data_IF_610797288816
#
_entry.id   IF_610797288816
#
_cell.length_a   1.000
_cell.length_b   1.000
_cell.length_c   1.000
_cell.angle_alpha   90.00
_cell.angle_beta   90.00
_cell.angle_gamma   90.00
#
_symmetry.space_group_name_H-M   'P 1'
#
loop_
_entity.id
_entity.type
_entity.pdbx_description
1 polymer ?
#
# COMPACT_ATOMS: atom_id res chain seq x y z
N UNK A 1 -16.69 -14.08 -14.83
CA UNK A 1 -16.69 -12.75 -14.54
C UNK A 1 -15.35 -12.61 -13.46
N UNK A 2 -14.18 -12.41 -13.64
CA UNK A 2 -13.33 -11.60 -12.82
C UNK A 2 -13.18 -10.60 -12.58
N UNK A 3 -14.22 -9.78 -11.76
CA UNK A 3 -14.00 -8.75 -11.36
C UNK A 3 -14.26 -8.28 -9.88
N UNK A 4 -13.44 -8.84 -9.13
CA UNK A 4 -13.19 -8.39 -7.71
C UNK A 4 -13.12 -7.30 -7.16
N UNK A 5 -14.09 -5.86 -7.43
CA UNK A 5 -13.89 -5.02 -7.08
C UNK A 5 -14.12 -4.87 -5.18
N UNK A 6 -13.78 -5.54 -4.71
CA UNK A 6 -14.35 -6.07 -3.39
C UNK A 6 -12.37 -6.29 -2.70
N UNK A 7 -12.39 -6.07 -1.58
CA UNK A 7 -13.30 -4.51 -0.67
C UNK A 7 -12.70 -3.23 -1.90
N UNK A 8 -13.61 -2.31 -2.28
CA UNK A 8 -13.31 -1.09 -2.55
C UNK A 8 -14.36 -0.10 -1.65
N UNK A 9 -14.26 1.43 -2.09
CA UNK A 9 -14.92 2.27 -1.13
C UNK A 9 -16.47 2.07 -1.53
N UNK A 10 -17.07 1.42 -2.52
CA UNK A 10 -18.83 1.40 -2.05
C UNK A 10 -18.65 0.21 -1.66
N UNK A 11 -19.44 0.05 -0.45
CA UNK A 11 -20.17 -0.55 0.44
C UNK A 11 -21.03 -1.46 -0.22
N UNK A 12 -20.63 -1.63 -1.27
CA UNK A 12 -22.32 -2.95 -2.21
C UNK A 12 -21.62 -4.10 -2.52
N UNK A 13 -22.29 -5.31 -1.80
CA UNK A 13 -22.40 -6.68 -1.91
C UNK A 13 -22.98 -7.42 -1.80
N UNK A 14 -23.17 -8.60 -2.38
CA UNK A 14 -24.47 -9.84 -2.00
C UNK A 14 -24.49 -9.96 -0.91
N UNK A 15 -25.76 -9.85 -0.25
CA UNK A 15 -26.43 -10.10 1.41
C UNK A 15 -26.02 -11.80 1.47
N UNK A 16 -25.69 -12.40 1.24
CA UNK A 16 -25.13 -13.88 0.95
C UNK A 16 -24.53 -14.78 2.27
N UNK A 17 -24.57 -15.67 2.51
CA UNK A 17 -24.10 -16.27 3.57
C UNK A 17 -22.78 -15.34 4.43
N UNK A 18 -21.62 -15.18 3.78
CA UNK A 18 -20.79 -14.61 3.73
C UNK A 18 -21.21 -13.45 4.65
N UNK A 19 -22.33 -12.22 4.19
CA UNK A 19 -22.62 -11.06 4.78
C UNK A 19 -23.84 -11.83 5.67
N UNK A 20 -24.14 -12.77 6.15
CA UNK A 20 -24.94 -12.85 7.05
C UNK A 20 -24.24 -13.17 8.15
N UNK A 21 -23.04 -13.62 8.10
CA UNK A 21 -22.17 -13.82 9.31
C UNK A 21 -21.63 -12.45 9.70
N UNK A 22 -21.61 -11.45 9.51
CA UNK A 22 -21.19 -10.21 10.19
C UNK A 22 -22.95 -9.21 10.27
N UNK A 23 -24.07 -9.32 9.77
CA UNK A 23 -24.94 -8.19 9.82
C UNK A 23 -25.83 -7.97 11.34
N UNK A 24 -25.30 -8.51 11.83
CA UNK A 24 -25.70 -7.88 13.57
C UNK A 24 -24.72 -8.41 14.68
N UNK A 25 -23.02 -7.96 13.66
CA UNK A 25 -22.18 -8.26 14.51
C UNK A 25 -21.95 -7.36 15.41
N UNK A 26 -22.25 -6.22 15.00
CA UNK A 26 -21.60 -4.49 14.74
C UNK A 26 -22.53 -3.44 15.38
N UNK A 27 -22.53 -2.73 15.95
CA UNK A 27 -23.08 -1.20 16.65
C UNK A 27 -22.96 -0.37 14.74
N UNK A 28 -24.35 -0.27 14.23
CA UNK A 28 -24.01 0.00 12.90
C UNK A 28 -24.23 1.91 12.76
N UNK A 29 -23.76 2.67 11.78
CA UNK A 29 -24.60 3.74 11.38
C UNK A 29 -24.43 4.11 10.01
N UNK A 30 -25.96 3.85 9.34
CA UNK A 30 -25.96 3.67 7.91
C UNK A 30 -25.46 5.01 7.53
N UNK A 31 -25.02 4.75 6.08
CA UNK A 31 -24.58 5.58 5.49
C UNK A 31 -25.18 5.88 4.52
N UNK A 32 -25.19 7.51 4.36
CA UNK A 32 -26.40 7.89 3.00
C UNK A 32 -25.31 8.35 1.86
N UNK A 33 -25.89 8.02 0.73
CA UNK A 33 -25.62 7.86 -0.32
C UNK A 33 -24.74 9.60 -0.63
N UNK A 34 -23.31 9.95 -0.30
CA UNK A 34 -22.54 11.13 -0.89
C UNK A 34 -21.01 10.81 -2.03
N UNK A 35 -20.47 11.58 -2.72
CA UNK A 35 -19.84 12.13 -3.48
C UNK A 35 -19.80 10.62 -4.11
N UNK A 36 -21.09 9.73 -4.63
CA UNK A 36 -21.11 8.95 -6.24
C UNK A 36 -21.18 7.93 -5.18
N UNK A 37 -21.09 7.45 -3.98
CA UNK A 37 -20.89 6.11 -3.46
C UNK A 37 -22.46 5.63 -2.79
N UNK A 38 -22.68 4.71 -2.99
CA UNK A 38 -24.71 3.99 -2.78
C UNK A 38 -24.97 3.72 -1.16
N UNK A 39 -25.78 3.97 -0.89
CA UNK A 39 -25.87 4.45 0.75
C UNK A 39 -25.61 2.75 1.25
N UNK A 40 -25.45 2.76 2.12
CA UNK A 40 -24.87 1.36 3.31
C UNK A 40 -25.84 1.71 4.37
N UNK A 41 -26.69 0.54 4.95
CA UNK A 41 -27.72 0.44 6.32
C UNK A 41 -26.34 -0.32 6.99
N UNK A 42 -25.39 -1.33 6.50
CA UNK A 42 -24.59 -1.72 7.71
C UNK A 42 -23.06 -1.86 7.45
N UNK A 43 -23.03 -0.49 7.42
CA UNK A 43 -21.35 -0.32 6.73
C UNK A 43 -20.40 -1.29 7.07
N UNK A 44 -20.25 -1.39 8.99
CA UNK A 44 -19.40 -2.45 9.26
C UNK A 44 -19.61 -3.86 8.96
N UNK A 45 -20.74 -4.07 8.98
CA UNK A 45 -20.98 -5.88 8.46
C UNK A 45 -20.97 -5.46 6.67
N UNK A 46 -21.09 -4.89 6.38
CA UNK A 46 -20.87 -4.68 4.72
C UNK A 46 -18.96 -4.79 4.53
N UNK A 47 -18.24 -3.98 5.33
CA UNK A 47 -16.30 -3.98 4.89
C UNK A 47 -16.15 -5.17 5.58
N UNK A 48 -16.89 -6.23 6.67
CA UNK A 48 -15.87 -7.00 7.21
C UNK A 48 -16.83 -8.55 6.33
N UNK A 49 -17.47 -7.96 5.41
CA UNK A 49 -18.22 -9.35 5.01
C UNK A 49 -17.09 -9.14 3.05
N UNK A 50 -17.16 -8.52 2.79
CA UNK A 50 -16.11 -7.75 1.43
C UNK A 50 -14.76 -8.57 1.67
N UNK A 51 -13.86 -7.98 3.12
CA UNK A 51 -12.61 -8.61 3.47
C UNK A 51 -12.61 -10.27 3.30
N UNK A 52 -13.93 -10.56 4.18
CA UNK A 52 -14.07 -11.76 4.40
C UNK A 52 -14.22 -12.77 2.63
N UNK A 53 -14.57 -12.20 1.75
CA UNK A 53 -14.67 -12.53 0.71
C UNK A 53 -13.72 -12.84 -0.14
N UNK A 54 -13.24 -11.58 -0.51
CA UNK A 54 -11.75 -11.65 -0.52
C UNK A 54 -10.68 -12.98 -0.14
N UNK A 55 -10.78 -12.91 0.67
CA UNK A 55 -10.18 -13.95 1.61
C UNK A 55 -11.01 -15.72 1.08
N UNK A 56 -11.77 -15.92 0.97
CA UNK A 56 -12.68 -16.97 0.44
C UNK A 56 -12.10 -17.18 -0.66
N UNK A 57 -12.07 -15.95 -1.94
CA UNK A 57 -12.01 -15.84 -3.37
C UNK A 57 -10.64 -16.30 -3.31
N UNK A 58 -9.27 -15.59 -2.65
CA UNK A 58 -8.07 -16.15 -2.49
C UNK A 58 -7.58 -17.38 -2.36
N UNK A 59 -8.48 -17.76 -1.23
CA UNK A 59 -8.71 -19.52 -1.04
C UNK A 59 -9.12 -20.38 -2.38
N UNK A 60 -10.33 -19.69 -2.86
CA UNK A 60 -10.76 -20.66 -4.23
C UNK A 60 -9.21 -20.63 -5.50
N UNK A 61 -8.56 -19.27 -5.70
CA UNK A 61 -7.45 -19.50 -6.56
C UNK A 61 -6.35 -20.44 -6.16
N UNK A 62 -6.12 -20.66 -5.26
CA UNK A 62 -5.17 -21.42 -4.40
C UNK A 62 -5.47 -22.57 -3.88
N UNK A 63 -6.68 -23.44 -4.47
CA UNK A 63 -7.43 -24.20 -4.08
C UNK A 63 -7.12 -24.73 -5.65
N UNK A 64 -7.63 -24.38 -6.47
CA UNK A 64 -7.76 -24.07 -8.08
C UNK A 64 -6.15 -24.47 -8.71
N UNK A 65 -5.00 -23.64 -7.93
CA UNK A 65 -3.76 -24.17 -8.81
C UNK A 65 -3.43 -25.37 -8.53
N UNK A 66 -3.67 -25.79 -6.59
CA UNK A 66 -2.92 -26.99 -6.59
C UNK A 66 -3.71 -28.59 -7.25
N UNK A 67 -5.59 -27.81 -7.53
CA UNK A 67 -6.08 -29.33 -8.16
C UNK A 67 -5.49 -29.49 -9.93
N UNK A 68 -5.19 -28.29 -10.28
CA UNK A 68 -4.48 -28.46 -11.48
C UNK A 68 -2.60 -28.66 -11.14
N UNK A 69 -2.58 -28.92 -10.65
CA UNK A 69 -0.86 -29.31 -10.07
C UNK A 69 -0.16 -28.14 -10.60
N UNK A 70 -0.38 -26.87 -10.25
CA UNK A 70 0.26 -25.16 -10.97
C UNK A 70 1.10 -24.74 -9.49
N UNK A 71 0.56 -25.52 -8.67
CA UNK A 71 1.12 -24.69 -6.98
C UNK A 71 2.64 -24.69 -7.18
N UNK A 72 3.17 -25.43 -7.67
CA UNK A 72 4.87 -25.26 -7.52
C UNK A 72 5.43 -24.80 -8.28
N UNK A 73 4.44 -24.36 -9.48
CA UNK A 73 5.08 -23.41 -10.58
C UNK A 73 4.29 -22.13 -10.80
N UNK A 74 3.69 -21.80 -9.69
CA UNK A 74 3.37 -20.21 -9.91
C UNK A 74 3.59 -19.81 -8.44
N UNK A 75 4.45 -18.57 -8.74
CA UNK A 75 3.94 -17.43 -8.04
C UNK A 75 3.10 -16.48 -7.41
N UNK A 76 2.46 -16.58 -6.31
CA UNK A 76 1.39 -15.78 -5.97
C UNK A 76 1.93 -14.63 -5.07
N UNK A 77 1.44 -13.41 -5.74
CA UNK A 77 1.67 -12.16 -4.69
C UNK A 77 0.28 -11.52 -4.44
N UNK A 78 0.12 -11.92 -3.21
CA UNK A 78 -0.88 -10.90 -2.34
C UNK A 78 -0.31 -9.55 -2.01
N UNK A 79 -1.30 -8.57 -2.28
CA UNK A 79 -0.69 -7.03 -2.17
C UNK A 79 -2.05 -5.89 -2.04
N UNK A 80 -1.84 -4.63 -1.40
CA UNK A 80 -3.07 -3.80 -1.80
C UNK A 80 -2.20 -2.67 -2.38
N UNK A 81 -3.24 -1.89 -3.24
CA UNK A 81 -2.76 -0.63 -3.99
C UNK A 81 -2.87 0.20 -3.22
N UNK A 82 -3.24 0.83 -1.89
CA UNK A 82 -3.04 1.87 -1.43
C UNK A 82 -3.30 1.56 0.29
N UNK A 83 -3.31 2.16 1.16
CA UNK A 83 -3.91 2.62 2.67
C UNK A 83 -5.35 2.14 2.74
N UNK A 84 -5.76 2.00 3.87
CA UNK A 84 -7.76 1.66 3.89
C UNK A 84 -7.89 3.60 3.56
N UNK A 85 -9.43 3.44 3.20
CA UNK A 85 -9.68 4.63 2.99
C UNK A 85 -11.12 5.22 3.76
N UNK A 86 -11.50 6.31 4.00
CA UNK A 86 -12.74 6.89 4.77
C UNK A 86 -14.04 6.80 3.69
N UNK A 87 -13.93 6.91 2.76
CA UNK A 87 -14.99 7.01 1.63
C UNK A 87 -15.82 5.84 1.77
N UNK A 88 -17.41 6.20 1.12
CA UNK A 88 -18.44 5.12 1.35
C UNK A 88 -18.87 4.57 2.40
N UNK A 89 -18.65 5.37 3.14
CA UNK A 89 -19.39 4.98 4.78
C UNK A 89 -18.40 3.63 5.41
N UNK A 90 -16.86 3.70 5.11
CA UNK A 90 -15.80 2.86 5.45
C UNK A 90 -15.20 3.61 6.89
N UNK A 91 -14.75 2.51 7.91
CA UNK A 91 -14.72 3.27 9.11
C UNK A 91 -13.47 2.21 9.58
N UNK A 92 -11.80 2.93 9.00
CA UNK A 92 -10.92 2.64 9.01
C UNK A 92 -10.31 2.56 11.08
N UNK A 93 -10.94 3.53 11.69
CA UNK A 93 -10.37 3.77 13.10
C UNK A 93 -11.17 2.49 13.67
N UNK A 94 -12.05 2.26 13.11
CA UNK A 94 -12.92 0.96 14.09
C UNK A 94 -12.21 -0.39 14.00
N UNK A 95 -11.89 -0.44 12.72
CA UNK A 95 -11.02 -1.88 12.34
C UNK A 95 -9.75 -1.90 12.57
N UNK A 96 -9.25 -0.47 13.26
CA UNK A 96 -7.72 -0.44 12.97
C UNK A 96 -7.27 -0.75 11.74
N UNK A 97 -7.61 -0.33 10.40
CA UNK A 97 -7.33 -0.87 9.32
C UNK A 97 -5.54 -0.58 9.15
N UNK A 98 -5.33 0.51 9.13
CA UNK A 98 -4.13 1.05 8.85
C UNK A 98 -3.13 0.62 10.40
N UNK A 99 -3.38 -0.22 11.33
CA UNK A 99 -2.24 -1.06 12.31
C UNK A 99 -2.14 0.29 13.26
N UNK A 100 -0.20 0.30 13.16
CA UNK A 100 -0.38 1.30 14.13
C UNK A 100 0.69 2.02 13.29
N UNK A 101 0.01 2.47 12.25
CA UNK A 101 0.66 3.65 10.90
C UNK A 101 -0.34 4.46 11.05
N UNK A 102 0.35 5.84 10.83
CA UNK A 102 -0.62 7.32 10.36
C UNK A 102 -0.81 7.68 9.20
N UNK A 103 -1.99 7.72 8.61
CA UNK A 103 -2.89 8.02 7.95
C UNK A 103 -3.90 7.12 6.78
N UNK A 104 -4.29 7.78 5.42
CA UNK A 104 -5.16 6.65 5.48
C UNK A 104 -5.10 6.79 3.78
N UNK A 105 -5.57 6.04 2.53
CA UNK A 105 -5.68 6.21 1.41
C UNK A 105 -5.42 8.29 0.64
N UNK A 106 -4.25 8.48 -0.18
CA UNK A 106 -4.21 9.73 -0.40
C UNK A 106 -3.35 10.53 0.81
N UNK A 107 -3.03 10.05 2.10
CA UNK A 107 -2.19 9.94 2.18
C UNK A 107 -0.70 9.64 2.20
N UNK A 108 0.25 10.47 2.24
CA UNK A 108 1.87 10.45 1.91
C UNK A 108 2.82 9.57 3.18
N UNK A 109 1.96 9.95 4.27
CA UNK A 109 1.94 8.89 5.79
C UNK A 109 1.91 7.37 5.58
N UNK A 110 2.91 6.41 6.72
CA UNK A 110 3.12 5.14 6.38
C UNK A 110 1.73 4.35 6.20
N UNK A 111 0.45 4.73 6.80
CA UNK A 111 -0.73 3.82 7.01
C UNK A 111 -1.56 4.73 5.54
N UNK A 112 -0.89 5.11 4.44
CA UNK A 112 -1.88 5.57 3.01
C UNK A 112 -0.68 5.46 2.34
N UNK A 113 0.53 4.26 2.50
CA UNK A 113 1.48 4.25 1.22
C UNK A 113 2.37 2.43 1.43
N UNK A 114 2.30 1.90 2.41
CA UNK A 114 2.80 0.75 3.31
C UNK A 114 1.51 0.31 3.44
N UNK A 115 1.75 -1.17 2.20
CA UNK A 115 0.20 -1.87 1.91
C UNK A 115 1.02 -3.90 2.90
N UNK A 116 -0.11 -4.41 3.12
CA UNK A 116 0.41 -5.69 3.09
C UNK A 116 1.08 -6.34 2.04
N UNK A 117 1.85 -7.03 2.07
CA UNK A 117 2.60 -7.58 0.74
C UNK A 117 2.77 -9.51 0.93
N UNK A 118 1.90 -10.40 0.85
CA UNK A 118 2.59 -12.01 0.95
C UNK A 118 2.75 -12.43 -0.32
N UNK A 119 4.15 -12.69 -0.57
CA UNK A 119 4.26 -14.12 -1.40
C UNK A 119 4.29 -15.51 -0.91
N UNK A 120 3.94 -16.82 -2.46
CA UNK A 120 3.72 -17.51 -1.88
C UNK A 120 3.89 -18.31 -3.21
N UNK A 121 5.34 -19.34 -2.82
CA UNK A 121 5.80 -20.43 -4.01
C UNK A 121 6.15 -21.45 -3.00
N UNK A 122 5.06 -22.34 -3.07
CA UNK A 122 5.63 -23.85 -2.35
C UNK A 122 7.23 -24.44 -3.18
N UNK A 123 8.44 -24.76 -1.94
CA UNK A 123 9.37 -25.02 -2.57
C UNK A 123 10.20 -24.11 -2.75
N UNK A 124 10.09 -22.85 -3.15
CA UNK A 124 10.69 -21.50 -3.27
C UNK A 124 10.92 -20.83 -2.66
N UNK A 125 9.63 -19.77 -1.91
CA UNK A 125 9.38 -19.43 -0.89
C UNK A 125 9.39 -19.88 0.33
N UNK A 126 10.10 -19.66 1.20
CA UNK A 126 10.36 -20.12 2.82
C UNK A 126 8.65 -20.01 3.45
N UNK A 127 8.36 -20.65 3.60
CA UNK A 127 7.26 -21.04 4.50
C UNK A 127 7.41 -19.93 5.95
N UNK A 128 6.08 -19.49 6.43
CA UNK A 128 6.78 -19.09 7.49
C UNK A 128 7.24 -17.98 8.06
N UNK A 129 8.31 -17.36 7.23
CA UNK A 129 9.20 -16.45 7.53
C UNK A 129 8.74 -14.67 7.51
N UNK A 130 9.21 -13.69 7.65
CA UNK A 130 9.38 -12.61 7.52
C UNK A 130 10.56 -12.02 6.70
N UNK A 131 10.23 -10.85 6.17
CA UNK A 131 11.47 -10.05 5.87
C UNK A 131 10.92 -8.59 5.90
N UNK A 132 11.83 -7.72 6.36
CA UNK A 132 12.08 -6.11 6.25
C UNK A 132 13.11 -5.51 5.17
N UNK A 133 13.06 -6.79 3.92
CA UNK A 133 13.20 -5.73 2.92
C UNK A 133 12.30 -4.56 2.51
N UNK A 134 13.10 -3.56 2.23
CA UNK A 134 11.89 -2.51 1.92
C UNK A 134 12.05 -2.74 0.78
N UNK A 135 10.32 -2.39 0.09
CA UNK A 135 10.49 -2.18 -1.20
C UNK A 135 8.84 -1.67 -1.76
N UNK A 136 8.98 -1.25 -3.11
CA UNK A 136 7.83 -0.40 -3.44
C UNK A 136 7.23 -1.07 -4.59
N UNK A 137 6.04 -0.77 -4.83
CA UNK A 137 5.00 -1.78 -5.89
C UNK A 137 5.63 -1.97 -7.67
N UNK A 138 6.34 -0.90 -7.57
CA UNK A 138 7.31 -0.58 -9.03
C UNK A 138 8.53 -1.92 -9.17
N UNK A 139 8.49 -2.48 -8.22
CA UNK A 139 9.78 -3.55 -8.42
C UNK A 139 9.06 -4.63 -8.81
N UNK A 140 7.81 -4.80 -8.28
CA UNK A 140 6.91 -6.31 -9.18
C UNK A 140 7.47 -6.61 -10.81
N UNK A 141 7.30 -5.15 -11.60
CA UNK A 141 8.07 -5.32 -12.94
C UNK A 141 9.25 -6.09 -13.27
N UNK A 142 10.11 -5.54 -12.61
CA UNK A 142 12.16 -6.38 -12.63
C UNK A 142 11.85 -7.90 -12.16
N UNK A 143 11.32 -7.45 -10.92
CA UNK A 143 11.08 -9.10 -10.14
C UNK A 143 10.26 -10.10 -10.99
N UNK A 144 9.18 -9.81 -12.28
CA UNK A 144 8.55 -10.94 -12.93
C UNK A 144 9.54 -11.17 -14.05
N UNK A 145 10.32 -10.08 -14.24
CA UNK A 145 10.74 -9.88 -15.41
C UNK A 145 12.50 -10.98 -15.19
N UNK A 146 12.84 -11.11 -13.90
CA UNK A 146 14.09 -11.52 -13.62
C UNK A 146 13.45 -13.20 -13.15
N UNK A 147 12.02 -13.43 -12.98
CA UNK A 147 11.59 -15.01 -12.86
C UNK A 147 11.60 -15.13 -14.03
N UNK A 148 10.90 -14.15 -15.34
CA UNK A 148 10.74 -15.49 -16.33
C UNK A 148 11.64 -15.12 -17.28
N UNK A 149 12.83 -15.04 -16.97
CA UNK A 149 14.32 -13.92 -18.00
C UNK A 149 13.81 -13.50 -19.35
N UNK A 150 12.90 -12.70 -19.02
CA UNK A 150 12.68 -11.73 -20.31
C UNK A 150 13.32 -10.30 -19.92
N UNK A 151 13.47 -9.99 -20.74
CA UNK A 151 14.56 -8.59 -20.89
C UNK A 151 13.23 -7.59 -20.90
N UNK A 152 13.37 -6.59 -19.81
CA UNK A 152 12.45 -5.12 -20.23
C UNK A 152 12.89 -4.39 -21.26
N UNK A 153 12.15 -4.05 -22.08
CA UNK A 153 12.04 -3.24 -23.30
C UNK A 153 12.25 -1.65 -23.04
N UNK A 154 12.22 -1.27 -21.30
CA UNK A 154 12.78 0.09 -21.06
C UNK A 154 12.73 -0.63 -20.01
N UNK A 155 13.90 0.88 -18.99
CA UNK A 155 14.52 0.88 -18.45
C UNK A 155 13.51 1.14 -16.86
N UNK A 156 13.42 0.52 -15.70
CA UNK A 156 12.80 0.99 -14.83
C UNK A 156 13.41 1.53 -13.67
N UNK A 157 12.58 2.30 -12.73
CA UNK A 157 13.50 2.42 -11.12
C UNK A 157 13.20 1.50 -10.06
N UNK A 158 12.27 0.35 -10.48
CA UNK A 158 12.51 -0.98 -9.75
C UNK A 158 13.82 -1.74 -9.64
N UNK A 159 13.51 -1.95 -8.60
CA UNK A 159 14.56 -3.20 -8.34
C UNK A 159 14.08 -4.70 -7.98
N UNK A 160 14.24 -5.59 -8.54
CA UNK A 160 13.97 -6.79 -8.38
C UNK A 160 14.29 -7.75 -6.74
N UNK A 161 13.41 -7.84 -6.46
CA UNK A 161 12.75 -9.06 -4.78
C UNK A 161 12.90 -9.93 -4.81
N UNK A 162 13.48 -10.75 -6.55
CA UNK A 162 13.57 -12.23 -6.26
C UNK A 162 14.48 -12.88 -5.00
N UNK A 163 15.89 -12.37 -4.87
CA UNK A 163 16.84 -12.86 -4.20
C UNK A 163 15.96 -12.90 -3.04
N UNK A 164 15.24 -11.51 -2.18
CA UNK A 164 14.67 -11.87 -0.65
C UNK A 164 13.46 -12.61 -1.07
N UNK A 165 12.62 -13.37 -1.89
CA UNK A 165 11.68 -13.94 -2.21
C UNK A 165 12.26 -15.86 -1.75
N UNK A 166 13.11 -15.74 -2.44
CA UNK A 166 13.94 -17.21 -2.69
C UNK A 166 15.12 -17.34 -1.51
N UNK A 167 15.13 -16.08 -0.30
CA UNK A 167 16.26 -16.37 0.48
C UNK A 167 17.46 -16.70 -0.22
N UNK A 168 17.84 -15.92 -1.24
CA UNK A 168 18.52 -16.10 -2.11
C UNK A 168 19.64 -14.46 -1.50
N UNK A 169 21.34 -14.55 -1.31
CA UNK A 169 22.12 -13.59 -1.40
C UNK A 169 21.88 -12.22 -1.94
N UNK A 170 22.52 -10.96 -1.99
CA UNK A 170 22.91 -10.22 -2.31
C UNK A 170 21.76 -8.98 -2.84
N UNK A 171 20.26 -9.06 -2.17
CA UNK A 171 19.55 -8.21 -2.41
C UNK A 171 20.01 -7.40 -2.90
N UNK A 172 19.49 -5.83 -3.43
CA UNK A 172 19.96 -4.90 -4.35
C UNK A 172 19.27 -4.17 -3.02
N UNK A 173 19.29 -3.22 -2.29
CA UNK A 173 18.96 -1.79 -2.13
C UNK A 173 18.23 -0.65 -2.55
N UNK A 174 16.77 0.07 -2.35
CA UNK A 174 17.08 0.99 -2.82
C UNK A 174 17.79 1.90 -2.07
N UNK A 175 18.14 3.11 -3.08
CA UNK A 175 18.80 4.57 -2.35
C UNK A 175 18.00 5.15 -1.59
N UNK A 176 16.46 5.43 -2.36
CA UNK A 176 15.92 6.10 -1.45
C UNK A 176 14.45 5.71 -2.43
N UNK A 177 13.06 5.68 -1.94
CA UNK A 177 12.12 5.81 -2.07
C UNK A 177 11.19 6.92 -2.53
N UNK A 178 10.45 7.54 -2.95
CA UNK A 178 9.84 8.63 -3.57
C UNK A 178 8.37 8.79 -3.64
N UNK A 179 7.67 9.47 -3.14
CA UNK A 179 6.53 9.75 -3.57
C UNK A 179 5.78 11.13 -3.63
N UNK A 180 4.84 11.58 -4.65
CA UNK A 180 4.31 12.72 -4.74
C UNK A 180 2.91 12.25 -4.89
N UNK A 181 1.68 13.40 -4.28
CA UNK A 181 -0.21 13.19 -4.39
C UNK A 181 -0.25 14.83 -4.92
N UNK A 182 -0.91 14.55 -6.01
CA UNK A 182 -1.40 16.28 -6.40
C UNK A 182 -2.12 17.14 -5.98
N UNK A 183 -3.62 16.11 -5.58
CA UNK A 183 -4.86 16.95 -4.71
C UNK A 183 -4.42 17.67 -3.71
N UNK A 184 -5.78 18.36 -2.96
CA UNK A 184 -5.56 18.72 -1.76
C UNK A 184 -4.24 19.43 -1.36
N UNK A 185 -3.57 20.29 -2.50
CA UNK A 185 -2.66 21.31 -1.86
C UNK A 185 -1.25 20.37 -2.37
N UNK A 186 -1.40 19.24 -2.15
CA UNK A 186 0.05 18.76 -2.94
C UNK A 186 0.84 18.09 -2.28
N UNK A 187 1.36 17.19 -1.94
CA UNK A 187 2.02 16.59 -0.96
C UNK A 187 3.31 15.81 -1.40
N UNK A 188 4.58 15.55 -0.86
CA UNK A 188 5.78 14.62 -1.15
C UNK A 188 6.36 13.92 0.05
N UNK A 189 6.53 12.71 -0.25
CA UNK A 189 7.29 11.80 0.69
C UNK A 189 8.81 11.16 0.25
N UNK A 190 9.75 11.06 1.01
CA UNK A 190 10.63 10.58 0.63
C UNK A 190 11.71 9.48 1.61
N UNK A 191 11.90 8.26 1.33
CA UNK A 191 12.70 7.54 2.15
C UNK A 191 13.71 6.90 1.77
N UNK A 192 14.60 7.11 3.03
CA UNK A 192 15.81 6.74 2.78
C UNK A 192 16.85 5.66 3.74
N UNK A 193 16.34 4.14 4.05
CA UNK A 193 16.62 3.70 5.61
C UNK A 193 15.70 3.86 6.19
N UNK A 194 15.55 4.04 7.37
CA UNK A 194 15.01 4.47 8.44
C UNK A 194 14.78 5.92 8.42
N UNK A 195 14.91 6.81 7.65
CA UNK A 195 14.98 7.83 7.86
C UNK A 195 13.46 8.17 6.46
N UNK A 196 12.52 8.91 7.15
CA UNK A 196 11.84 9.13 6.34
C UNK A 196 10.72 11.16 6.53
N UNK A 197 10.79 11.77 5.02
CA UNK A 197 10.90 13.07 5.15
C UNK A 197 9.21 13.21 4.38
N UNK A 198 8.21 14.07 4.82
CA UNK A 198 7.38 14.28 4.38
C UNK A 198 7.12 16.20 3.94
N UNK A 199 6.60 16.41 2.84
CA UNK A 199 6.07 17.69 2.51
C UNK A 199 4.68 17.64 2.52
N UNK A 200 4.53 18.89 2.89
CA UNK A 200 2.13 19.30 2.79
C UNK A 200 2.37 20.75 2.19
N UNK A 201 1.29 20.79 1.82
CA UNK A 201 0.65 21.76 1.26
C UNK A 201 1.77 22.57 0.31
N UNK A 202 2.53 22.23 -0.53
CA UNK A 202 3.21 22.56 -1.52
C UNK A 202 2.30 23.78 -2.30
N UNK A 203 1.33 23.32 -3.03
CA UNK A 203 0.78 24.41 -3.86
C UNK A 203 -0.74 25.03 -2.91
N UNK A 204 -0.29 26.17 -3.14
CA UNK A 204 -1.71 27.24 -2.55
C UNK A 204 -1.92 27.31 -1.25
N UNK A 205 -0.68 27.08 -0.67
CA UNK A 205 -0.48 26.86 1.40
C UNK A 205 0.82 27.25 1.55
N UNK A 206 1.01 27.14 3.08
CA UNK A 206 2.25 27.71 3.34
C UNK A 206 2.94 25.65 3.71
N UNK A 207 4.24 25.81 2.70
CA UNK A 207 4.61 24.47 2.82
C UNK A 207 4.81 24.13 3.97
N UNK A 208 4.90 22.76 4.78
CA UNK A 208 5.73 22.00 5.62
C UNK A 208 6.66 21.08 5.43
N UNK A 209 7.04 20.91 6.25
CA UNK A 209 8.67 19.38 6.41
C UNK A 209 8.70 19.09 7.58
N UNK A 210 8.34 18.14 7.82
CA UNK A 210 8.24 16.92 8.20
C UNK A 210 9.66 15.78 8.71
N UNK A 211 10.52 15.23 9.32
CA UNK A 211 11.11 14.35 9.42
C UNK A 211 10.92 13.61 10.51
N UNK A 212 11.10 11.77 9.96
CA UNK A 212 10.62 10.84 11.07
C UNK A 212 12.06 10.02 11.14
N UNK A 213 12.11 9.30 12.46
CA UNK A 213 13.29 7.92 12.10
C UNK A 213 12.41 6.84 12.76
N UNK A 214 11.81 6.36 11.20
CA UNK A 214 10.81 5.47 11.64
C UNK A 214 11.39 3.78 12.17
N UNK A 215 12.68 3.58 12.43
CA UNK A 215 13.64 2.61 13.81
C UNK A 215 12.75 2.79 15.21
N UNK A 216 12.00 4.04 15.51
CA UNK A 216 11.80 4.50 16.57
C UNK A 216 10.03 5.08 16.82
N UNK A 217 9.67 5.76 15.39
CA UNK A 217 8.56 6.03 15.45
C UNK A 217 7.70 5.68 13.92
N UNK A 218 8.01 4.45 14.13
CA UNK A 218 6.77 3.89 12.72
C UNK A 218 5.07 4.72 12.77
N UNK A 219 4.76 5.07 13.67
CA UNK A 219 3.76 6.11 13.82
C UNK A 219 3.59 7.28 13.04
N UNK A 220 4.61 7.85 12.50
CA UNK A 220 5.11 9.30 12.62
C UNK A 220 4.62 10.32 13.43
N UNK A 221 4.84 10.31 14.56
CA UNK A 221 4.22 11.59 15.43
C UNK A 221 5.43 12.55 15.96
N UNK A 222 6.43 12.14 15.83
CA UNK A 222 7.35 13.33 16.38
C UNK A 222 8.40 13.45 15.19
N UNK A 223 8.11 14.92 14.86
CA UNK A 223 9.07 15.42 14.06
C UNK A 223 10.34 15.77 14.77
N UNK A 224 11.20 15.72 13.75
CA UNK A 224 12.72 15.21 14.04
C UNK A 224 13.61 16.18 13.79
N UNK A 225 12.81 16.94 12.31
CA UNK A 225 13.42 17.99 11.58
C UNK A 225 14.56 18.86 12.37
N UNK A 226 14.03 19.25 12.97
CA UNK A 226 15.13 20.47 14.18
C UNK A 226 16.28 19.88 14.80
N UNK A 227 15.75 18.57 15.38
CA UNK A 227 16.74 17.95 15.71
C UNK A 227 18.04 17.42 14.96
N UNK A 228 17.62 16.63 13.49
CA UNK A 228 18.87 16.36 12.83
C UNK A 228 18.77 17.43 11.60
N UNK A 229 18.88 18.33 11.44
CA UNK A 229 19.30 19.52 10.75
C UNK A 229 20.18 18.91 9.41
N UNK A 230 21.23 18.70 9.77
CA UNK A 230 21.45 18.04 8.51
C UNK A 230 21.09 17.05 7.49
N UNK A 231 20.28 15.99 8.27
CA UNK A 231 19.41 14.74 7.33
C UNK A 231 17.92 15.60 6.53
N UNK A 232 17.46 16.44 7.43
CA UNK A 232 16.72 17.14 6.67
C UNK A 232 16.85 17.94 5.62
N UNK A 233 18.52 18.56 5.63
CA UNK A 233 18.67 19.07 4.40
C UNK A 233 18.90 17.80 3.18
N UNK A 234 19.84 16.92 3.65
CA UNK A 234 19.87 16.13 2.55
C UNK A 234 18.37 15.54 1.90
N UNK A 235 17.86 15.18 2.88
CA UNK A 235 15.91 14.58 2.12
C UNK A 235 15.43 15.57 1.67
N UNK A 236 15.22 16.64 2.22
CA UNK A 236 15.28 18.19 1.01
C UNK A 236 16.02 18.05 -0.23
N UNK A 237 17.32 18.12 -0.17
CA UNK A 237 17.85 17.71 -1.62
C UNK A 237 17.66 16.54 -2.53
N UNK A 238 17.35 15.35 -2.20
CA UNK A 238 16.77 14.45 -2.61
C UNK A 238 15.39 14.29 -3.30
N UNK A 239 14.35 15.01 -2.36
CA UNK A 239 13.17 15.40 -2.93
C UNK A 239 13.15 16.16 -4.07
N UNK A 240 14.10 17.47 -4.09
CA UNK A 240 14.04 18.32 -4.70
C UNK A 240 14.49 17.60 -6.42
N UNK A 241 15.70 16.31 -6.07
CA UNK A 241 16.03 15.65 -7.06
C UNK A 241 15.24 14.50 -7.73
N UNK A 242 14.48 13.94 -7.09
CA UNK A 242 13.85 12.57 -7.79
C UNK A 242 12.49 13.06 -8.27
N UNK A 243 12.19 13.85 -8.26
CA UNK A 243 11.27 14.25 -9.62
C UNK A 243 11.59 14.32 -11.03
N UNK A 244 11.15 13.86 -11.87
CA UNK A 244 11.47 14.18 -13.28
C UNK A 244 10.22 15.08 -13.77
N UNK A 245 10.55 16.46 -14.32
CA UNK A 245 9.50 17.20 -14.81
C UNK A 245 8.68 16.94 -15.60
N UNK A 246 7.36 17.02 -15.21
CA UNK A 246 6.11 16.55 -16.57
C UNK A 246 5.29 18.41 -17.04
N UNK A 247 5.60 18.00 -18.28
CA UNK A 247 4.53 18.75 -18.81
C UNK A 247 2.78 19.22 -18.69
N UNK A 248 2.45 18.09 -18.73
CA UNK A 248 1.00 17.55 -17.84
C UNK A 248 1.00 17.70 -16.32
N UNK A 249 1.50 17.09 -15.27
CA UNK A 249 1.62 17.19 -14.00
C UNK A 249 2.29 18.01 -13.90
N UNK A 250 1.73 19.35 -13.48
CA UNK A 250 2.47 20.35 -12.76
C UNK A 250 2.60 20.35 -11.67
N UNK A 251 3.21 20.21 -10.56
CA UNK A 251 3.84 20.49 -9.22
C UNK A 251 3.89 21.82 -8.33
N UNK A 252 3.26 22.69 -7.76
CA UNK A 252 4.15 24.42 -7.15
C UNK A 252 5.38 24.44 -7.88
N UNK A 253 5.14 24.51 -9.34
CA UNK A 253 6.56 25.01 -10.36
C UNK A 253 5.87 24.88 -11.40
#
# INVERSE_FOLDING_TARGET
MLTYTLPHAELNLPHDSIYKMYENQFEEKPYNSKYGYYPSEKPKASFAAMVSKLDFYVGQVLEELKRQGLDKNTLVIFSSDNGPHREGGADPDFFKSYGPLKGVKRDVYEGGIRTPMIAWLPGKVQAGTKTNQITAFWDILPTLSELTKTKLPVKTDGISILPTLFSEKGQKQHKYLYWEFHEEGGRQAIRKGNWKAIRQHIVGGKPTFELYDLSKDIHEDNDVSAQFPQVAKEMKNLMDKARTESPIFKFGK
#
